data_IF_561748012838
#
_entry.id   IF_561748012838
#
_cell.length_a   1.000
_cell.length_b   1.000
_cell.length_c   1.000
_cell.angle_alpha   90.00
_cell.angle_beta   90.00
_cell.angle_gamma   90.00
#
_symmetry.space_group_name_H-M   'P 1'
#
loop_
_entity.id
_entity.type
_entity.pdbx_description
1 polymer ?
#
# COMPACT_ATOMS: atom_id res chain seq x y z
N UNK A 1 -11.81 -8.79 -12.37
CA UNK A 1 -11.64 -9.94 -11.14
C UNK A 1 -10.64 -11.44 -11.54
N UNK A 2 -11.27 -12.18 -12.14
CA UNK A 2 -10.38 -12.93 -12.70
C UNK A 2 -9.03 -13.06 -13.08
N UNK A 3 -8.12 -11.91 -13.74
CA UNK A 3 -7.01 -11.59 -14.53
C UNK A 3 -6.21 -11.55 -12.85
N UNK A 4 -6.75 -10.65 -12.31
CA UNK A 4 -6.44 -10.51 -10.86
C UNK A 4 -5.98 -11.63 -9.72
N UNK A 5 -6.62 -13.04 -9.73
CA UNK A 5 -6.49 -14.05 -8.96
C UNK A 5 -5.60 -14.78 -9.81
N UNK A 6 -5.49 -15.17 -11.08
CA UNK A 6 -4.23 -15.42 -11.93
C UNK A 6 -2.93 -14.61 -11.56
N UNK A 7 -2.87 -13.37 -11.82
CA UNK A 7 -1.80 -12.65 -11.50
C UNK A 7 -1.15 -12.76 -10.39
N UNK A 8 -1.98 -12.89 -9.34
CA UNK A 8 -1.71 -12.94 -7.57
C UNK A 8 -1.14 -14.68 -7.47
N UNK A 9 -1.91 -15.38 -8.41
CA UNK A 9 -1.51 -16.38 -8.01
C UNK A 9 -0.21 -17.33 -9.03
N UNK A 10 0.20 -16.31 -9.88
CA UNK A 10 1.24 -16.75 -10.91
C UNK A 10 2.43 -15.91 -10.08
N UNK A 11 2.15 -14.87 -9.52
CA UNK A 11 3.00 -14.17 -8.40
C UNK A 11 3.39 -15.15 -7.47
N UNK A 12 2.79 -15.48 -6.91
CA UNK A 12 3.15 -16.35 -5.25
C UNK A 12 4.10 -17.98 -5.62
N UNK A 13 2.98 -18.30 -6.86
CA UNK A 13 4.56 -19.09 -7.54
C UNK A 13 5.51 -19.03 -7.96
N UNK A 14 5.27 -17.99 -8.82
CA UNK A 14 6.96 -17.71 -9.22
C UNK A 14 8.11 -17.43 -7.74
N UNK A 15 7.53 -16.87 -7.09
CA UNK A 15 8.48 -16.20 -6.04
C UNK A 15 8.63 -17.73 -5.05
N UNK A 16 7.18 -18.40 -5.02
CA UNK A 16 7.78 -19.95 -3.88
C UNK A 16 8.97 -20.62 -5.24
N UNK A 17 8.62 -20.61 -6.31
CA UNK A 17 9.99 -21.68 -7.29
C UNK A 17 10.97 -21.33 -7.35
N UNK A 18 11.31 -19.21 -7.34
CA UNK A 18 12.49 -18.88 -7.70
C UNK A 18 14.02 -19.51 -7.23
N UNK A 19 12.91 -19.50 -5.55
CA UNK A 19 14.64 -20.12 -4.33
C UNK A 19 14.59 -21.45 -4.96
N UNK A 20 14.60 -22.44 -5.71
CA UNK A 20 15.09 -23.90 -6.35
C UNK A 20 16.03 -23.58 -7.27
N UNK A 21 15.67 -22.72 -7.89
CA UNK A 21 16.91 -22.53 -9.05
C UNK A 21 17.96 -21.67 -9.04
N UNK A 22 19.04 -22.25 -8.71
CA UNK A 22 20.13 -21.44 -8.45
C UNK A 22 21.06 -21.46 -9.58
N UNK A 23 20.99 -20.11 -10.70
CA UNK A 23 21.52 -19.58 -11.54
C UNK A 23 21.49 -17.77 -11.40
N UNK A 24 22.04 -17.46 -10.77
CA UNK A 24 22.03 -16.05 -10.05
C UNK A 24 22.08 -14.80 -11.08
N UNK A 25 21.71 -15.20 -12.23
CA UNK A 25 21.26 -13.65 -13.31
C UNK A 25 19.51 -13.81 -13.61
N UNK A 26 18.88 -15.88 -13.68
CA UNK A 26 17.31 -15.80 -13.82
C UNK A 26 16.89 -15.99 -12.81
N UNK A 27 17.68 -16.00 -11.59
CA UNK A 27 16.31 -16.00 -10.06
C UNK A 27 16.42 -14.86 -9.84
N UNK A 28 16.59 -13.46 -9.93
CA UNK A 28 16.56 -11.99 -9.63
C UNK A 28 15.69 -11.94 -10.76
N UNK A 29 15.66 -11.82 -12.29
CA UNK A 29 14.19 -11.90 -13.03
C UNK A 29 13.31 -12.66 -12.85
N UNK A 30 13.19 -13.43 -12.09
CA UNK A 30 11.78 -14.05 -11.79
C UNK A 30 11.62 -13.91 -10.54
N UNK A 31 12.02 -12.96 -9.76
CA UNK A 31 11.85 -12.39 -8.62
C UNK A 31 11.03 -11.16 -8.88
N UNK A 32 11.80 -10.32 -9.97
CA UNK A 32 11.31 -9.38 -10.26
C UNK A 32 9.76 -9.41 -10.90
N UNK A 33 9.59 -10.06 -11.69
CA UNK A 33 8.49 -10.92 -12.51
C UNK A 33 7.46 -11.13 -11.22
N UNK A 34 7.78 -11.83 -10.39
CA UNK A 34 7.38 -12.06 -9.33
C UNK A 34 6.38 -11.11 -8.63
N UNK A 35 7.59 -10.06 -8.13
CA UNK A 35 6.60 -9.14 -7.96
C UNK A 35 6.55 -7.91 -9.04
N UNK A 36 5.94 -7.78 -10.10
CA UNK A 36 5.58 -6.88 -11.06
C UNK A 36 4.50 -7.68 -11.47
N UNK A 37 4.55 -8.87 -11.49
CA UNK A 37 2.36 -9.64 -11.60
C UNK A 37 1.71 -9.65 -10.48
N UNK A 38 2.79 -9.56 -9.31
CA UNK A 38 2.35 -9.11 -8.26
C UNK A 38 2.07 -7.66 -8.01
N UNK A 39 2.50 -6.75 -8.90
CA UNK A 39 2.20 -5.26 -9.21
C UNK A 39 1.03 -4.80 -10.00
N UNK A 40 1.20 -5.58 -10.90
CA UNK A 40 -0.36 -5.59 -11.58
C UNK A 40 -1.81 -6.02 -10.99
N UNK A 41 -1.25 -7.37 -10.16
CA UNK A 41 -2.20 -7.56 -9.18
C UNK A 41 -3.32 -6.87 -8.19
N UNK A 42 -2.38 -5.94 -7.17
CA UNK A 42 -3.53 -5.40 -6.07
C UNK A 42 -4.07 -3.80 -7.52
N UNK A 43 -3.36 -3.57 -8.11
CA UNK A 43 -3.51 -2.23 -8.95
C UNK A 43 -5.06 -2.24 -9.62
N UNK A 44 -4.58 -3.50 -10.25
CA UNK A 44 -6.51 -3.85 -11.19
C UNK A 44 -7.14 -4.05 -10.19
N UNK A 45 -6.71 -4.62 -9.15
CA UNK A 45 -7.33 -5.21 -7.50
C UNK A 45 -8.86 -3.93 -6.85
N UNK A 46 -7.10 -2.38 -6.92
CA UNK A 46 -8.07 -1.73 -5.99
C UNK A 46 -8.63 -0.88 -6.56
N UNK A 47 -8.24 -0.86 -8.19
CA UNK A 47 -8.89 0.11 -9.14
C UNK A 47 -10.28 -0.21 -9.27
N UNK A 48 -10.31 -1.76 -9.63
CA UNK A 48 -11.54 -2.53 -10.07
C UNK A 48 -12.89 -2.31 -8.75
N UNK A 49 -12.33 -2.46 -7.66
CA UNK A 49 -13.03 -2.98 -6.74
C UNK A 49 -13.66 -1.56 -5.94
N UNK A 50 -12.96 -0.45 -6.41
CA UNK A 50 -13.13 0.95 -6.10
C UNK A 50 -14.04 1.47 -6.95
N UNK A 51 -13.58 1.48 -8.39
CA UNK A 51 -14.65 1.97 -9.27
C UNK A 51 -16.13 1.12 -8.90
N UNK A 52 -16.38 -0.24 -8.27
CA UNK A 52 -17.52 -1.57 -8.83
C UNK A 52 -18.13 -0.92 -7.17
N UNK A 53 -17.62 -0.07 -6.36
CA UNK A 53 -18.11 0.28 -4.74
C UNK A 53 -18.98 1.17 -5.41
N UNK A 54 -18.81 2.19 -6.80
CA UNK A 54 -19.71 3.55 -6.78
C UNK A 54 -21.53 2.74 -6.86
N UNK A 55 -21.65 1.35 -6.88
CA UNK A 55 -23.02 1.04 -7.45
C UNK A 55 -23.31 0.49 -5.96
N UNK A 56 -22.77 0.32 -4.64
CA UNK A 56 -23.16 -0.14 -3.16
C UNK A 56 -23.12 1.18 -2.52
N UNK A 57 -23.67 0.51 -1.53
CA UNK A 57 -24.17 2.18 -0.49
C UNK A 57 -22.55 1.96 0.04
N UNK A 58 -22.71 4.07 0.77
CA UNK A 58 -21.48 4.62 0.47
C UNK A 58 -20.45 3.99 1.95
N UNK A 59 -21.24 3.21 2.64
CA UNK A 59 -19.85 2.72 3.79
C UNK A 59 -19.26 1.42 2.98
N UNK A 60 -19.32 1.09 1.63
CA UNK A 60 -18.69 -0.05 1.47
C UNK A 60 -17.48 0.85 1.01
N UNK A 61 -17.22 1.87 0.76
CA UNK A 61 -15.45 2.43 0.36
C UNK A 61 -15.02 2.50 1.73
N UNK A 62 -15.58 2.85 3.01
CA UNK A 62 -15.30 2.95 4.20
C UNK A 62 -14.59 1.34 5.14
N UNK A 63 -15.77 0.56 4.57
CA UNK A 63 -15.44 -1.18 4.66
C UNK A 63 -14.16 -1.70 4.08
N UNK A 64 -14.25 -1.46 2.59
CA UNK A 64 -12.76 -1.20 1.79
C UNK A 64 -11.69 -1.20 2.27
N UNK A 65 -11.86 0.32 2.51
CA UNK A 65 -10.75 1.04 2.78
C UNK A 65 -9.97 0.39 4.31
N UNK A 66 -11.09 0.56 5.33
CA UNK A 66 -10.69 -0.65 6.52
C UNK A 66 -9.96 -1.79 6.63
N UNK A 67 -10.72 -2.72 5.98
CA UNK A 67 -10.47 -4.31 5.53
C UNK A 67 -9.06 -3.94 4.66
N UNK A 68 -8.56 -3.06 3.70
CA UNK A 68 -7.10 -3.16 3.14
C UNK A 68 -6.29 -2.49 4.58
N UNK A 69 -6.67 -1.69 4.89
CA UNK A 69 -5.50 -1.51 6.49
C UNK A 69 -5.32 -2.68 7.17
N UNK A 70 -5.83 -3.39 7.84
CA UNK A 70 -6.30 -4.79 8.39
C UNK A 70 -5.59 -5.66 7.43
N UNK A 71 -5.39 -5.87 6.39
CA UNK A 71 -5.04 -7.31 5.55
C UNK A 71 -3.64 -6.89 5.96
N UNK A 72 -2.92 -6.05 5.92
CA UNK A 72 -1.13 -5.48 6.65
C UNK A 72 -1.06 -6.20 7.74
N UNK A 73 -1.72 -6.35 8.66
CA UNK A 73 -1.75 -6.83 9.64
C UNK A 73 -1.60 -8.81 9.58
N UNK A 74 -2.87 -9.03 9.52
CA UNK A 74 -3.39 -10.13 9.16
C UNK A 74 -2.02 -11.08 8.19
N UNK A 75 -1.87 -10.81 7.17
CA UNK A 75 -0.57 -10.89 6.09
C UNK A 75 0.63 -10.84 6.77
N UNK A 76 1.14 -10.72 7.69
CA UNK A 76 2.34 -10.28 8.25
C UNK A 76 2.30 -11.02 9.37
N UNK A 77 0.92 -11.29 10.41
CA UNK A 77 0.97 -12.68 11.48
C UNK A 77 0.72 -13.65 10.82
N UNK A 78 0.00 -14.38 9.81
CA UNK A 78 0.11 -15.18 8.96
C UNK A 78 0.83 -15.57 8.84
N UNK A 79 2.35 -14.88 8.14
CA UNK A 79 3.70 -15.38 7.43
C UNK A 79 4.18 -16.00 8.63
N UNK A 80 4.49 -15.04 10.24
CA UNK A 80 5.31 -15.67 11.32
C UNK A 80 4.92 -16.25 11.54
N UNK A 81 3.29 -16.72 12.06
CA UNK A 81 2.81 -18.00 12.59
C UNK A 81 3.45 -19.32 11.84
N UNK A 82 3.22 -19.10 10.51
CA UNK A 82 3.41 -19.94 9.59
C UNK A 82 5.41 -20.61 9.82
N UNK A 83 5.79 -19.93 9.48
CA UNK A 83 7.45 -19.54 9.86
C UNK A 83 7.56 -20.61 11.62
N UNK A 84 7.06 -19.72 12.30
CA UNK A 84 7.29 -20.27 13.75
C UNK A 84 6.93 -21.64 14.00
N UNK A 85 5.74 -21.88 13.26
CA UNK A 85 5.72 -23.42 13.12
C UNK A 85 6.04 -24.35 12.48
N UNK A 86 7.23 -23.77 11.91
CA UNK A 86 8.61 -24.89 11.59
C UNK A 86 8.29 -24.97 9.66
N UNK A 87 7.42 -24.66 9.50
CA UNK A 87 6.85 -24.80 7.81
C UNK A 87 7.79 -23.45 7.06
N UNK A 88 8.47 -24.22 6.07
CA UNK A 88 9.69 -23.58 4.76
C UNK A 88 8.98 -22.37 4.84
N UNK A 89 9.96 -21.16 4.02
CA UNK A 89 9.28 -20.33 3.39
C UNK A 89 8.51 -20.47 2.37
N UNK A 90 9.21 -21.27 1.38
CA UNK A 90 8.73 -21.53 0.25
C UNK A 90 7.15 -22.68 0.56
N UNK A 91 7.18 -23.00 1.28
CA UNK A 91 5.82 -23.82 1.73
C UNK A 91 5.00 -23.17 1.87
N UNK A 92 5.01 -21.75 2.96
CA UNK A 92 4.39 -21.09 3.73
C UNK A 92 3.87 -19.83 2.27
N UNK A 93 4.59 -19.62 1.22
CA UNK A 93 4.34 -18.55 0.43
C UNK A 93 3.24 -19.16 -0.62
N UNK A 94 3.46 -20.63 -0.16
CA UNK A 94 2.37 -21.62 -1.47
C UNK A 94 1.15 -22.00 -0.34
N UNK A 95 1.21 -21.95 0.69
CA UNK A 95 0.24 -22.17 1.79
C UNK A 95 -0.76 -20.56 1.53
N UNK A 96 -0.21 -19.75 1.26
CA UNK A 96 -0.72 -18.38 0.76
C UNK A 96 -1.63 -17.58 0.04
N UNK A 97 -1.18 -18.73 -0.76
CA UNK A 97 -2.00 -18.60 -2.60
C UNK A 97 -3.45 -19.21 -1.91
N UNK A 98 -3.82 -19.41 -1.16
CA UNK A 98 -5.45 -19.46 -0.60
C UNK A 98 -6.08 -17.76 -0.49
N UNK A 99 -5.15 -16.99 -0.03
CA UNK A 99 -5.80 -15.73 -0.27
C UNK A 99 -6.20 -14.83 -1.51
N UNK A 100 -5.59 -14.96 -2.82
CA UNK A 100 -6.09 -14.97 -4.69
C UNK A 100 -7.13 -15.86 -4.75
N UNK A 101 -7.79 -17.10 -4.22
CA UNK A 101 -8.63 -17.77 -4.43
C UNK A 101 -9.88 -17.56 -3.59
N UNK A 102 -9.05 -17.29 -2.39
CA UNK A 102 -10.56 -16.78 -1.25
C UNK A 102 -10.95 -15.16 -1.96
N UNK A 103 -10.48 -14.41 -2.41
CA UNK A 103 -10.51 -13.16 -2.99
C UNK A 103 -11.55 -13.48 -3.99
N UNK A 104 -11.42 -14.84 -4.87
CA UNK A 104 -12.14 -15.31 -5.89
C UNK A 104 -13.68 -15.35 -5.69
N UNK A 105 -13.56 -16.33 -4.62
CA UNK A 105 -14.91 -16.90 -3.87
C UNK A 105 -15.56 -15.84 -3.67
N UNK A 106 -14.86 -14.78 -2.75
CA UNK A 106 -16.12 -13.52 -1.90
C UNK A 106 -16.34 -12.79 -3.37
N UNK A 107 -15.84 -12.47 -4.39
CA UNK A 107 -16.13 -11.40 -5.20
C UNK A 107 -17.19 -12.38 -5.65
N UNK A 108 -17.05 -13.95 -6.95
CA UNK A 108 -18.02 -14.48 -7.63
C UNK A 108 -19.32 -15.03 -6.97
N UNK A 109 -18.80 -15.51 -5.27
CA UNK A 109 -20.35 -16.05 -5.24
C UNK A 109 -21.04 -15.32 -3.75
N UNK A 110 -20.18 -14.98 -3.27
CA UNK A 110 -20.55 -13.71 -1.79
C UNK A 110 -20.90 -12.39 -1.96
N UNK A 111 -20.31 -12.14 -2.90
CA UNK A 111 -20.75 -10.42 -3.59
C UNK A 111 -22.09 -10.31 -4.65
N UNK A 112 -22.86 -9.73 -4.43
CA UNK A 112 -24.16 -9.70 -5.18
C UNK A 112 -23.91 -8.54 -6.25
N UNK A 113 -23.88 -9.09 -7.69
CA UNK A 113 -23.48 -8.36 -9.22
C UNK A 113 -24.64 -7.57 -9.58
N UNK A 114 -24.64 -6.18 -9.01
CA UNK A 114 -25.73 -5.16 -9.90
C UNK A 114 -25.76 -5.52 -11.64
N UNK A 115 -26.83 -5.75 -12.20
CA UNK A 115 -27.26 -5.83 -13.49
C UNK A 115 -27.04 -4.73 -14.55
N UNK A 116 -26.11 -5.50 -15.32
CA UNK A 116 -25.64 -4.46 -16.55
C UNK A 116 -24.36 -3.65 -16.44
N UNK A 117 -23.31 -3.73 -16.44
CA UNK A 117 -22.10 -3.21 -17.16
C UNK A 117 -21.06 -3.96 -17.80
N UNK A 118 -21.03 -3.17 -19.23
CA UNK A 118 -20.26 -3.74 -20.59
C UNK A 118 -19.16 -3.53 -20.22
N UNK A 119 -18.04 -4.50 -20.21
CA UNK A 119 -16.72 -4.69 -20.40
C UNK A 119 -15.81 -3.44 -21.13
N UNK A 120 -14.83 -3.06 -20.37
CA UNK A 120 -13.61 -2.26 -20.94
C UNK A 120 -12.14 -2.19 -19.48
N UNK A 121 -11.36 -3.05 -19.49
CA UNK A 121 -9.88 -2.79 -19.36
C UNK A 121 -8.93 -1.83 -19.26
N UNK A 122 -7.70 -1.88 -18.85
CA UNK A 122 -7.49 -1.84 -17.52
C UNK A 122 -5.48 -1.39 -16.59
N UNK A 123 -5.50 -1.46 -15.65
CA UNK A 123 -4.04 -1.71 -15.42
C UNK A 123 -3.55 -0.49 -14.03
N UNK A 124 -2.71 -0.82 -12.84
CA UNK A 124 -2.13 -0.80 -12.23
C UNK A 124 -2.09 -0.25 -10.93
N UNK A 125 -1.00 -0.71 -9.68
CA UNK A 125 -1.47 -0.17 -8.43
C UNK A 125 -1.06 -0.97 -7.24
N UNK A 126 -0.30 -2.16 -7.36
CA UNK A 126 0.24 -2.93 -6.35
C UNK A 126 2.18 -2.56 -6.43
N UNK A 127 2.16 -1.48 -6.84
CA UNK A 127 3.09 -0.57 -5.96
C UNK A 127 2.41 0.17 -4.69
N UNK A 128 1.70 -0.15 -4.18
CA UNK A 128 0.98 0.53 -3.11
C UNK A 128 1.61 0.65 -1.71
N UNK A 129 2.76 -0.18 -1.17
CA UNK A 129 2.80 -0.38 0.27
C UNK A 129 4.51 -0.37 0.32
N UNK A 130 5.39 -0.29 -0.73
CA UNK A 130 6.73 -0.73 -1.13
C UNK A 130 8.07 0.89 -1.00
N UNK A 131 7.05 2.01 -1.98
CA UNK A 131 7.49 3.45 -2.15
C UNK A 131 7.42 4.45 -1.42
N UNK A 132 6.23 4.14 -0.49
CA UNK A 132 6.07 4.82 0.89
C UNK A 132 6.95 4.54 1.96
N UNK A 133 7.11 3.41 2.22
CA UNK A 133 8.01 2.68 3.20
C UNK A 133 9.45 2.29 2.30
N UNK A 134 9.75 2.51 1.37
CA UNK A 134 10.83 2.35 0.99
C UNK A 134 11.68 4.37 1.33
N UNK A 135 10.86 5.26 0.98
CA UNK A 135 11.60 6.51 1.33
C UNK A 135 11.87 6.72 2.83
N UNK A 136 10.73 6.48 3.76
CA UNK A 136 11.06 5.89 4.93
C UNK A 136 12.25 4.80 5.64
N UNK A 137 12.19 3.85 4.81
CA UNK A 137 12.97 3.02 5.43
C UNK A 137 14.82 3.68 4.74
N UNK A 138 14.84 5.00 4.16
CA UNK A 138 16.39 5.50 4.09
C UNK A 138 16.36 6.56 4.90
N UNK A 139 15.38 7.05 5.84
CA UNK A 139 15.52 7.65 6.79
C UNK A 139 16.01 7.50 7.77
N UNK A 140 15.81 5.83 8.43
CA UNK A 140 15.75 5.50 9.68
C UNK A 140 16.97 4.95 9.87
N UNK A 141 18.07 5.72 10.53
CA UNK A 141 19.70 5.08 11.10
C UNK A 141 19.74 3.93 12.20
N UNK A 142 20.03 3.39 11.66
CA UNK A 142 20.85 1.98 12.14
C UNK A 142 20.17 0.60 13.63
N UNK A 143 19.03 1.04 13.11
CA UNK A 143 18.12 -0.09 14.33
C UNK A 143 16.83 -0.71 13.51
N UNK A 144 16.92 -1.79 13.03
CA UNK A 144 16.06 -2.71 12.21
C UNK A 144 14.62 -3.24 13.36
N UNK A 145 14.82 -2.27 14.42
CA UNK A 145 13.94 -2.81 15.11
C UNK A 145 13.24 -1.48 15.32
N UNK A 146 14.04 -0.28 15.30
CA UNK A 146 13.66 0.97 15.03
C UNK A 146 12.57 0.93 13.69
N UNK A 147 12.54 0.60 12.99
CA UNK A 147 12.58 0.85 11.41
C UNK A 147 10.77 0.14 11.66
N UNK A 148 10.99 -1.47 12.10
CA UNK A 148 9.60 -2.19 12.01
C UNK A 148 8.73 -1.50 12.73
N UNK A 149 9.10 -0.63 13.92
CA UNK A 149 7.99 0.02 14.73
C UNK A 149 7.71 1.59 14.04
N UNK A 150 8.06 1.95 13.95
CA UNK A 150 7.44 3.32 13.00
C UNK A 150 6.82 3.05 11.47
N UNK A 151 7.29 1.71 11.19
CA UNK A 151 6.34 1.79 9.99
C UNK A 151 4.61 0.89 10.46
N UNK A 152 5.15 -0.05 11.68
CA UNK A 152 3.44 -0.14 12.59
C UNK A 152 3.02 0.61 13.21
N UNK A 153 3.61 1.78 13.92
CA UNK A 153 3.01 3.44 14.23
C UNK A 153 2.44 3.90 12.28
N UNK A 154 3.01 4.34 11.62
CA UNK A 154 2.20 4.66 10.36
C UNK A 154 0.78 4.19 9.57
N UNK A 155 1.01 2.44 9.84
CA UNK A 155 0.04 1.50 9.56
C UNK A 155 -1.34 1.75 10.26
N UNK A 156 -0.44 1.67 11.62
CA UNK A 156 -1.84 1.77 12.81
C UNK A 156 -2.56 3.07 12.23
N UNK A 157 -1.88 4.39 12.42
CA UNK A 157 -2.48 5.58 11.65
C UNK A 157 -3.51 6.02 10.63
N UNK A 158 -2.87 5.01 9.78
CA UNK A 158 -3.69 5.14 8.19
C UNK A 158 -5.08 4.08 8.59
N UNK A 159 -5.26 2.74 9.18
CA UNK A 159 -6.24 2.13 9.50
C UNK A 159 -7.46 2.70 10.44
N UNK A 160 -6.63 3.75 11.54
CA UNK A 160 -7.54 4.48 12.22
C UNK A 160 -8.33 5.52 11.28
N UNK A 161 -7.40 6.47 10.66
CA UNK A 161 -8.20 6.75 9.68
C UNK A 161 -9.14 6.68 8.75
N UNK A 162 -8.76 5.50 8.72
CA UNK A 162 -9.62 4.81 7.23
C UNK A 162 -11.28 4.23 7.79
N UNK A 163 -11.12 3.99 9.06
CA UNK A 163 -11.98 3.41 9.78
C UNK A 163 -12.77 4.65 10.21
N UNK A 164 -12.21 5.86 10.31
CA UNK A 164 -12.97 7.02 11.30
C UNK A 164 -14.07 7.98 10.12
N UNK A 165 -14.23 7.43 8.98
CA UNK A 165 -14.75 8.64 7.51
C UNK A 165 -16.02 8.36 8.12
N UNK A 166 -16.75 6.85 8.34
CA UNK A 166 -18.09 7.37 8.51
C UNK A 166 -18.79 7.89 9.88
N UNK A 167 -17.33 8.05 10.96
CA UNK A 167 -18.02 8.47 11.91
C UNK A 167 -17.73 10.42 12.02
N UNK A 168 -16.39 10.68 11.51
CA UNK A 168 -15.90 11.92 11.31
C UNK A 168 -15.76 12.48 9.83
N UNK A 169 -16.43 12.94 8.90
CA UNK A 169 -16.12 13.02 7.55
C UNK A 169 -15.32 14.27 7.33
N UNK A 170 -14.27 14.68 6.53
CA UNK A 170 -13.45 16.16 6.58
C UNK A 170 -14.08 16.39 5.56
N UNK A 171 -14.28 17.50 4.57
CA UNK A 171 -15.14 18.31 3.75
C UNK A 171 -13.73 18.93 3.19
N UNK A 172 -12.70 19.38 3.90
CA UNK A 172 -11.72 19.99 2.69
C UNK A 172 -10.55 19.07 3.38
N UNK A 173 -10.54 17.98 1.98
CA UNK A 173 -9.84 17.34 1.87
C UNK A 173 -8.10 18.25 1.26
N UNK A 174 -8.28 19.05 0.80
CA UNK A 174 -7.10 20.04 0.48
C UNK A 174 -6.28 20.20 1.27
N UNK A 175 -6.20 20.80 2.66
CA UNK A 175 -5.61 20.80 3.64
C UNK A 175 -5.07 20.18 4.13
N UNK A 176 -5.68 18.78 4.18
CA UNK A 176 -4.35 17.40 4.56
C UNK A 176 -3.81 17.07 3.49
N UNK A 177 -3.99 17.50 2.27
CA UNK A 177 -2.66 17.06 1.31
C UNK A 177 -1.38 18.01 1.27
N UNK A 178 -1.90 19.72 1.91
CA UNK A 178 -0.98 20.83 2.15
C UNK A 178 -0.59 20.02 3.60
N UNK A 179 -0.90 19.66 4.67
CA UNK A 179 -0.37 19.29 5.77
C UNK A 179 0.29 18.30 5.24
N UNK A 180 0.55 17.57 4.48
CA UNK A 180 1.17 16.12 3.95
C UNK A 180 2.54 16.70 3.27
N UNK A 181 2.36 17.80 2.61
CA UNK A 181 3.86 18.49 1.59
C UNK A 181 4.67 19.10 2.81
N UNK A 182 3.42 19.41 3.88
CA UNK A 182 4.64 20.08 4.78
C UNK A 182 5.27 19.02 5.60
N UNK A 183 4.91 18.20 6.57
CA UNK A 183 5.46 16.77 7.20
C UNK A 183 6.49 16.40 6.17
N UNK A 184 6.21 16.19 4.54
CA UNK A 184 7.47 15.97 3.62
C UNK A 184 9.10 17.00 3.89
N UNK A 185 8.61 18.38 3.96
CA UNK A 185 9.73 18.75 3.89
C UNK A 185 9.92 18.89 5.74
N UNK A 186 9.53 18.79 6.21
CA UNK A 186 10.35 18.60 7.77
C UNK A 186 10.78 17.61 8.11
N UNK A 187 10.06 15.98 7.85
CA UNK A 187 10.60 15.14 7.45
C UNK A 187 12.04 14.94 6.46
N UNK A 188 12.34 15.51 5.80
CA UNK A 188 13.36 15.87 4.75
C UNK A 188 14.28 16.34 5.74
N UNK A 189 14.09 17.65 6.14
CA UNK A 189 15.07 18.81 6.93
C UNK A 189 15.79 17.56 7.98
N UNK A 190 14.43 17.07 9.14
CA UNK A 190 15.13 16.43 9.96
C UNK A 190 16.20 15.48 9.54
N UNK A 191 16.25 14.59 8.18
CA UNK A 191 17.05 14.01 7.53
C UNK A 191 18.47 14.16 7.32
N UNK A 192 18.31 15.56 6.88
CA UNK A 192 19.53 16.51 6.65
C UNK A 192 20.03 16.94 7.96
N UNK A 193 19.53 17.56 8.97
CA UNK A 193 20.13 18.23 10.17
C UNK A 193 19.11 17.27 11.33
N UNK A 194 19.70 16.24 11.68
CA UNK A 194 19.09 15.58 12.86
C UNK A 194 18.46 16.22 13.86
N UNK A 195 17.41 17.07 14.09
CA UNK A 195 17.06 17.91 15.44
C UNK A 195 15.83 17.59 16.19
N UNK A 196 15.64 16.23 15.98
CA UNK A 196 14.70 15.72 16.96
C UNK A 196 15.33 14.74 17.54
N UNK A 197 15.54 14.93 18.74
CA UNK A 197 16.29 14.10 19.85
C UNK A 197 15.76 12.71 20.67
N UNK A 198 14.15 12.83 20.44
CA UNK A 198 13.67 11.51 21.39
C UNK A 198 12.99 10.66 20.05
N UNK A 199 12.68 9.82 20.35
CA UNK A 199 12.37 8.45 19.30
C UNK A 199 11.18 8.36 19.79
N UNK A 200 9.92 8.81 21.37
CA UNK A 200 8.66 8.87 21.25
C UNK A 200 8.53 9.91 20.41
N UNK A 201 8.85 10.79 19.95
CA UNK A 201 8.22 12.22 19.13
C UNK A 201 7.99 11.57 17.42
N UNK A 202 9.34 10.72 17.63
CA UNK A 202 9.13 10.37 16.40
C UNK A 202 8.15 9.03 15.63
N UNK A 203 7.80 8.36 16.51
CA UNK A 203 6.28 7.55 16.65
C UNK A 203 5.39 8.58 16.87
N UNK A 204 5.18 9.93 17.55
CA UNK A 204 4.04 10.74 17.34
C UNK A 204 3.52 10.87 16.18
N UNK A 205 5.01 11.34 15.48
CA UNK A 205 4.82 12.06 13.68
C UNK A 205 4.81 10.78 12.96
N UNK A 206 5.30 9.52 13.01
CA UNK A 206 4.72 8.85 12.35
C UNK A 206 3.43 8.42 12.18
N UNK A 207 2.90 8.31 13.61
CA UNK A 207 1.48 8.30 13.68
C UNK A 207 0.76 8.96 12.98
N UNK A 208 1.01 10.44 13.13
CA UNK A 208 -0.14 11.39 12.96
C UNK A 208 -0.08 11.73 10.82
N UNK A 209 1.26 11.42 10.42
CA UNK A 209 1.89 10.94 8.85
C UNK A 209 0.75 9.89 8.65
N UNK A 210 0.41 8.89 8.82
CA UNK A 210 -0.28 7.61 8.80
C UNK A 210 -1.99 8.10 8.79
N UNK A 211 -2.40 8.56 9.79
CA UNK A 211 -3.63 9.67 10.12
C UNK A 211 -4.36 10.45 9.17
N UNK A 212 -3.23 11.43 8.80
CA UNK A 212 -3.35 12.26 7.29
C UNK A 212 -3.31 11.98 6.17
N UNK A 213 -2.82 10.84 5.87
CA UNK A 213 -2.60 9.81 4.59
C UNK A 213 -3.75 9.31 4.71
N UNK A 214 -3.87 8.33 5.81
CA UNK A 214 -5.02 7.28 5.80
C UNK A 214 -6.48 8.68 5.39
N UNK A 215 -6.64 9.37 5.89
CA UNK A 215 -7.92 10.34 6.10
C UNK A 215 -7.81 10.99 5.25
N UNK A 216 -6.72 11.53 4.08
CA UNK A 216 -7.24 12.63 3.11
C UNK A 216 -7.69 11.23 2.21
N UNK A 217 -6.71 10.22 1.62
CA UNK A 217 -7.70 9.06 1.01
C UNK A 217 -8.83 9.00 1.14
N UNK A 218 -9.54 8.25 2.42
CA UNK A 218 -10.66 7.45 2.21
C UNK A 218 -11.86 8.86 2.07
N UNK A 219 -11.04 10.12 2.60
CA UNK A 219 -12.50 10.98 2.61
C UNK A 219 -12.81 11.75 0.90
N UNK A 220 -11.39 11.48 0.30
CA UNK A 220 -11.57 11.75 -0.68
C UNK A 220 -12.43 10.90 -2.16
N UNK A 221 -12.49 9.50 -1.86
CA UNK A 221 -13.32 8.51 -2.31
C UNK A 221 -14.51 8.60 -1.46
N UNK A 222 -14.63 8.76 -0.36
CA UNK A 222 -16.39 9.01 -0.13
C UNK A 222 -16.84 10.34 -0.28
N UNK A 223 -16.37 11.24 -0.74
CA UNK A 223 -16.56 12.70 -0.88
C UNK A 223 -17.05 12.40 -2.62
N UNK A 224 -16.46 11.60 -3.63
CA UNK A 224 -17.21 11.16 -4.70
C UNK A 224 -18.01 10.33 -4.91
N UNK A 225 -18.52 9.58 -3.90
CA UNK A 225 -19.41 8.72 -3.66
C UNK A 225 -20.63 9.56 -3.33
N UNK A 226 -20.29 10.86 -2.49
CA UNK A 226 -21.73 11.54 -2.39
C UNK A 226 -21.81 12.83 -3.24
N UNK A 227 -21.25 13.50 -4.01
CA UNK A 227 -21.00 14.70 -4.66
C UNK A 227 -21.09 14.35 -5.98
N UNK A 228 -20.69 13.12 -6.51
CA UNK A 228 -21.06 13.06 -7.74
C UNK A 228 -22.09 12.24 -8.27
N UNK A 229 -22.96 12.55 -9.22
CA UNK A 229 -23.89 12.12 -9.93
C UNK A 229 -23.62 10.50 -10.54
N UNK A 230 -24.74 9.45 -10.05
CA UNK A 230 -24.04 8.10 -10.76
C UNK A 230 -23.54 7.57 -12.07
N UNK A 231 -23.92 8.49 -12.90
CA UNK A 231 -23.51 8.06 -14.23
C UNK A 231 -22.41 8.90 -14.83
N UNK A 232 -21.24 8.81 -13.64
CA UNK A 232 -20.26 9.74 -13.98
C UNK A 232 -19.11 9.16 -12.36
N UNK A 233 -19.94 8.44 -11.49
CA UNK A 233 -19.27 8.40 -10.37
C UNK A 233 -18.53 7.38 -10.63
N UNK A 234 -18.69 6.04 -11.34
CA UNK A 234 -17.64 4.98 -11.33
C UNK A 234 -15.85 5.28 -12.34
N UNK A 235 -16.57 6.47 -13.25
CA UNK A 235 -15.46 6.89 -13.78
C UNK A 235 -14.74 7.66 -12.84
N UNK A 236 -15.20 8.78 -12.37
CA UNK A 236 -14.43 9.69 -11.03
C UNK A 236 -14.31 8.91 -10.06
N UNK A 237 -13.88 7.77 -9.68
CA UNK A 237 -13.45 7.41 -8.80
C UNK A 237 -12.28 6.87 -9.57
N UNK A 238 -12.59 5.93 -10.58
CA UNK A 238 -11.34 5.47 -11.28
C UNK A 238 -10.23 6.24 -11.57
N UNK A 239 -10.71 7.29 -12.43
CA UNK A 239 -9.77 8.80 -12.58
C UNK A 239 -9.24 9.00 -11.62
N UNK A 240 -9.67 9.15 -10.33
CA UNK A 240 -9.27 9.67 -9.04
C UNK A 240 -7.67 8.90 -8.50
N UNK A 241 -7.95 7.33 -8.91
CA UNK A 241 -6.96 6.61 -8.24
C UNK A 241 -5.74 7.17 -8.89
N UNK A 242 -5.54 7.27 -10.41
CA UNK A 242 -4.83 7.43 -11.15
C UNK A 242 -3.68 8.44 -10.94
N UNK A 243 -3.94 9.50 -10.14
CA UNK A 243 -2.85 10.37 -10.03
C UNK A 243 -2.28 10.00 -8.59
N UNK A 244 -3.17 9.10 -7.62
CA UNK A 244 -2.85 8.89 -6.78
C UNK A 244 -1.27 7.34 -6.70
N UNK A 245 -1.73 6.67 -7.68
CA UNK A 245 -0.85 5.72 -8.16
C UNK A 245 0.67 6.31 -8.78
N UNK A 246 0.05 7.31 -9.85
CA UNK A 246 1.23 7.79 -10.25
C UNK A 246 1.99 8.74 -9.31
N UNK A 247 1.53 9.42 -8.51
CA UNK A 247 2.54 10.04 -7.64
C UNK A 247 3.64 9.29 -6.54
N UNK A 248 2.35 7.98 -6.50
CA UNK A 248 3.68 6.89 -5.40
C UNK A 248 4.38 5.91 -5.97
N UNK A 249 4.01 6.34 -7.69
CA UNK A 249 5.53 5.48 -8.51
C UNK A 249 6.80 6.23 -8.78
N UNK A 250 6.16 7.97 -9.35
CA UNK A 250 7.33 9.01 -8.97
C UNK A 250 8.23 8.60 -7.84
N UNK A 251 7.71 8.67 -6.30
CA UNK A 251 8.40 8.99 -5.43
C UNK A 251 9.03 7.31 -5.04
N UNK A 252 8.58 6.67 -5.66
CA UNK A 252 9.45 5.02 -6.14
C UNK A 252 10.46 4.96 -6.61
N UNK A 253 10.55 6.29 -7.70
CA UNK A 253 11.70 6.60 -9.00
C UNK A 253 12.59 6.74 -7.76
N UNK A 254 12.36 8.15 -7.43
CA UNK A 254 13.31 9.26 -6.79
C UNK A 254 13.69 8.90 -5.20
N UNK A 255 13.20 7.51 -4.55
CA UNK A 255 13.91 7.09 -3.25
C UNK A 255 14.92 6.92 -3.49
N UNK A 256 15.45 6.16 -4.64
CA UNK A 256 16.88 5.42 -4.96
C UNK A 256 17.83 6.23 -5.00
N UNK A 257 18.13 7.17 -5.90
CA UNK A 257 18.66 8.42 -5.79
C UNK A 257 18.59 8.61 -4.75
N UNK A 258 18.20 9.40 -3.88
CA UNK A 258 17.73 10.07 -2.61
C UNK A 258 18.47 8.90 -1.74
N UNK A 259 18.28 8.04 -1.90
CA UNK A 259 19.14 7.31 -0.43
C UNK A 259 20.57 7.25 -0.72
N UNK A 260 21.16 6.75 -2.12
CA UNK A 260 22.57 6.90 -2.52
C UNK A 260 23.13 8.22 -2.04
N UNK A 261 22.76 9.46 -2.47
CA UNK A 261 23.01 11.25 -2.00
C UNK A 261 23.33 10.88 -0.41
N UNK A 262 22.35 10.59 0.42
CA UNK A 262 21.89 10.19 1.91
C UNK A 262 23.34 9.80 2.07
N UNK A 263 23.27 8.70 2.38
CA UNK A 263 24.61 7.09 1.95
C UNK A 263 25.79 8.07 2.09
N UNK A 264 26.27 8.66 0.90
CA UNK A 264 27.34 9.33 0.37
C UNK A 264 27.64 10.26 1.37
N UNK A 265 26.68 11.36 1.49
CA UNK A 265 26.85 12.86 2.61
C UNK A 265 27.26 12.22 3.68
N UNK A 266 26.97 11.08 4.29
CA UNK A 266 27.01 10.52 5.84
C UNK A 266 27.99 9.98 5.88
N UNK A 267 28.25 8.91 4.64
CA UNK A 267 29.46 8.30 4.82
C UNK A 267 30.94 9.36 4.89
N UNK A 268 30.93 10.01 4.21
CA UNK A 268 31.80 11.34 4.22
C UNK A 268 31.94 12.23 5.31
N UNK A 269 30.70 12.52 5.87
CA UNK A 269 30.71 13.60 7.59
C UNK A 269 30.96 12.19 8.05
N UNK A 270 31.16 11.02 8.19
CA UNK A 270 31.78 10.19 9.69
C UNK A 270 33.25 9.99 9.50
N UNK A 271 33.56 10.63 7.80
CA UNK A 271 35.55 10.39 7.74
C UNK A 271 36.45 11.58 7.70
N UNK A 272 35.54 12.60 8.02
CA UNK A 272 35.64 13.84 8.40
C UNK A 272 35.84 13.75 9.96
#
# INVERSE_FOLDING_TARGET
>A
MAICVLFAFASFSIVAFSRVLWITLLGEINEAVGVAFASLSSGLGETTLLSYSAHFDRDVVSTWSSGTGGSSAFGALSYAGLISSGITPRNTVLIMNVIPFLMGICYWFILEHPEGITEREPLLGKARTEGAALLFRSFLRNECIKRAKYQVSFRVGTFIARSSVNIFPIKKTWLLAVLQNVNLVILLCEAYVPFLPSVWIMFLISLYVGLLGGSCYVNTFYRISQEVPPEHREFSMGVTSVPINGGIALAGVAVLPTHRAFCTYWRNKMRS
#
